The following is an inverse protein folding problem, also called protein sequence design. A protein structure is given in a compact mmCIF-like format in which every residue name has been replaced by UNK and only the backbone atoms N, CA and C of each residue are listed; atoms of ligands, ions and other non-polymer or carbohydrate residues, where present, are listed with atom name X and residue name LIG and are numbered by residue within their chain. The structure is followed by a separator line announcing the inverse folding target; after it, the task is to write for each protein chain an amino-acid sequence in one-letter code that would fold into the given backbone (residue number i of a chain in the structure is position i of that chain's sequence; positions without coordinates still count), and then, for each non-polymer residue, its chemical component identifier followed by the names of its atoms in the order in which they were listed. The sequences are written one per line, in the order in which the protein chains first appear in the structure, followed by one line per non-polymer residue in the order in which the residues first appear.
data_IF_854691036385
#
_entry.id   IF_854691036385
#
_cell.length_a   1.000
_cell.length_b   1.000
_cell.length_c   1.000
_cell.angle_alpha   90.00
_cell.angle_beta   90.00
_cell.angle_gamma   90.00
#
_symmetry.space_group_name_H-M   'P 1'
#
loop_
_entity.id
_entity.type
_entity.pdbx_description
1 polymer ?
#
# COMPACT_ATOMS: atom_id res chain seq x y z
N UNK A 1 25.80 20.47 13.09
CA UNK A 1 24.78 19.97 14.00
C UNK A 1 23.43 20.09 14.37
N UNK A 2 22.89 21.23 14.32
CA UNK A 2 21.65 21.60 13.87
C UNK A 2 20.66 20.87 13.40
N UNK A 3 21.10 20.88 12.23
CA UNK A 3 20.13 19.85 10.82
C UNK A 3 20.27 18.61 11.38
N UNK A 4 21.24 17.57 11.83
CA UNK A 4 21.06 16.69 12.05
C UNK A 4 19.66 16.47 13.18
N UNK A 5 20.04 17.37 13.90
CA UNK A 5 19.35 16.88 15.03
C UNK A 5 17.39 17.07 15.12
N UNK A 6 17.30 18.56 13.90
CA UNK A 6 16.34 18.34 13.44
C UNK A 6 15.62 17.47 12.76
N UNK A 7 16.51 16.95 11.88
CA UNK A 7 16.63 15.57 10.94
C UNK A 7 15.26 14.73 12.06
N UNK A 8 16.39 13.89 13.04
CA UNK A 8 16.07 13.02 14.29
C UNK A 8 15.18 13.11 14.63
N UNK A 9 14.62 14.70 15.21
CA UNK A 9 13.46 14.80 15.58
C UNK A 9 11.77 14.85 14.76
N UNK A 10 12.18 15.32 13.74
CA UNK A 10 11.15 14.94 12.56
C UNK A 10 10.64 13.49 12.88
N UNK A 11 11.81 12.75 12.46
CA UNK A 11 11.73 11.34 12.03
C UNK A 11 10.90 10.71 13.32
N UNK A 12 11.35 11.02 15.34
CA UNK A 12 10.95 10.78 15.84
C UNK A 12 9.57 10.87 16.17
N UNK A 13 9.13 12.34 15.89
CA UNK A 13 7.55 12.72 15.89
C UNK A 13 6.70 11.79 14.96
N UNK A 14 6.96 11.52 13.73
CA UNK A 14 7.00 10.48 12.75
C UNK A 14 6.34 9.50 12.75
N UNK A 15 7.54 8.98 13.69
CA UNK A 15 7.58 7.22 13.73
C UNK A 15 6.61 7.18 15.12
N UNK A 16 6.63 8.02 16.34
CA UNK A 16 5.78 8.15 17.10
C UNK A 16 4.05 8.15 16.91
N UNK A 17 3.72 9.16 15.85
CA UNK A 17 2.84 8.94 15.48
C UNK A 17 2.29 7.94 14.80
N UNK A 18 2.77 7.35 13.91
CA UNK A 18 2.15 5.93 13.14
C UNK A 18 2.67 5.14 14.21
N UNK A 19 3.02 5.08 15.37
CA UNK A 19 3.05 4.26 16.24
C UNK A 19 1.45 4.33 17.12
N UNK A 20 1.01 5.92 17.06
CA UNK A 20 -0.30 5.58 17.70
C UNK A 20 -1.20 5.06 16.53
N UNK A 21 -1.22 6.08 15.38
CA UNK A 21 -2.35 5.32 14.36
C UNK A 21 -2.63 4.00 14.30
N UNK A 22 -1.26 2.66 14.40
CA UNK A 22 -1.39 1.77 13.99
C UNK A 22 -1.20 0.89 15.06
N UNK A 23 -0.39 0.94 16.14
CA UNK A 23 -0.61 0.60 17.57
C UNK A 23 1.31 0.09 16.99
N UNK A 24 1.51 -1.07 17.53
CA UNK A 24 3.01 -1.99 17.38
C UNK A 24 2.91 -2.38 15.79
N UNK A 25 4.46 -1.94 15.57
CA UNK A 25 4.83 -2.37 14.32
C UNK A 25 4.86 -3.66 13.93
N UNK A 26 4.11 -4.30 14.18
CA UNK A 26 4.26 -6.16 13.27
C UNK A 26 4.59 -6.55 12.14
N UNK A 27 5.62 -7.55 12.12
CA UNK A 27 6.00 -8.01 10.89
C UNK A 27 5.40 -7.85 9.63
N UNK A 28 3.52 -7.89 9.86
CA UNK A 28 2.53 -7.97 8.68
C UNK A 28 2.39 -6.69 8.26
N UNK A 29 2.89 -5.75 9.03
CA UNK A 29 3.05 -4.21 8.66
C UNK A 29 3.71 -4.27 7.35
N UNK A 30 4.65 -4.24 8.09
CA UNK A 30 6.52 -4.01 7.22
C UNK A 30 6.73 -4.75 5.73
N UNK A 31 5.62 -5.86 6.26
CA UNK A 31 5.56 -6.46 4.29
C UNK A 31 4.63 -6.00 3.61
N UNK A 32 3.38 -4.89 4.41
CA UNK A 32 2.49 -4.17 3.39
C UNK A 32 3.51 -2.89 2.82
N UNK A 33 4.20 -2.34 3.82
CA UNK A 33 4.65 -1.42 3.23
C UNK A 33 6.15 -1.25 2.43
N UNK A 34 6.70 -2.65 2.16
CA UNK A 34 7.41 -3.27 1.08
C UNK A 34 6.56 -3.56 -0.04
N UNK A 35 5.92 -3.55 -0.40
CA UNK A 35 5.00 -4.01 -1.01
C UNK A 35 4.40 -2.78 -2.15
N UNK A 36 4.06 -2.11 -1.06
CA UNK A 36 3.39 -0.71 -1.83
C UNK A 36 4.45 -0.19 -2.35
N UNK A 37 5.50 0.03 -1.57
CA UNK A 37 7.36 0.31 -2.06
C UNK A 37 7.56 0.05 -3.92
N UNK A 38 7.22 -1.05 -3.68
CA UNK A 38 7.60 -1.92 -4.66
C UNK A 38 6.75 -1.77 -6.00
N UNK A 39 5.39 -1.89 -5.86
CA UNK A 39 4.07 -1.80 -6.61
C UNK A 39 4.04 0.05 -7.35
N UNK A 40 4.98 0.57 -6.41
CA UNK A 40 4.80 1.97 -6.63
C UNK A 40 6.04 2.31 -7.61
N UNK A 41 7.26 1.74 -7.37
CA UNK A 41 8.49 1.33 -7.76
C UNK A 41 8.46 1.12 -9.48
N UNK A 42 7.36 -0.37 -9.67
CA UNK A 42 7.54 -1.49 -10.58
C UNK A 42 6.21 -0.55 -11.39
N UNK A 43 5.22 0.04 -11.21
CA UNK A 43 3.99 0.87 -11.77
C UNK A 43 4.61 2.21 -12.40
N UNK A 44 5.51 2.79 -11.75
CA UNK A 44 6.21 4.41 -12.22
C UNK A 44 7.13 3.57 -13.62
N UNK A 45 7.84 2.61 -13.46
CA UNK A 45 9.18 2.49 -14.01
C UNK A 45 8.52 2.11 -15.38
N UNK A 46 7.31 1.50 -15.25
CA UNK A 46 6.51 0.68 -16.32
C UNK A 46 5.65 1.86 -17.38
N UNK A 47 5.02 3.00 -16.63
CA UNK A 47 4.69 4.13 -17.15
C UNK A 47 5.83 4.85 -18.26
N UNK A 48 7.04 4.88 -17.36
CA UNK A 48 8.35 5.47 -18.00
C UNK A 48 8.50 4.75 -19.77
N UNK A 49 8.99 3.40 -19.61
CA UNK A 49 9.08 2.73 -20.44
C UNK A 49 8.00 2.91 -21.97
N UNK A 50 6.53 2.86 -21.24
CA UNK A 50 5.72 3.28 -22.29
C UNK A 50 5.72 4.70 -22.33
N UNK A 51 6.26 5.81 -22.10
CA UNK A 51 6.81 7.01 -21.95
C UNK A 51 4.93 7.85 -21.76
N UNK A 52 4.17 7.39 -20.73
CA UNK A 52 2.88 7.47 -20.08
C UNK A 52 2.79 8.37 -18.95
N UNK A 53 4.38 8.17 -18.24
CA UNK A 53 3.83 8.77 -17.45
C UNK A 53 3.66 10.35 -16.91
N UNK A 54 2.80 10.64 -16.26
CA UNK A 54 2.41 12.07 -15.73
C UNK A 54 2.41 12.11 -14.05
N UNK A 55 2.83 13.50 -13.95
CA UNK A 55 3.17 13.70 -12.19
C UNK A 55 1.86 13.53 -11.34
N UNK A 56 0.25 13.85 -12.05
CA UNK A 56 -0.82 13.75 -11.91
C UNK A 56 -1.23 12.35 -11.46
N UNK A 57 -0.49 11.14 -12.14
CA UNK A 57 -1.18 10.12 -11.94
C UNK A 57 -0.34 9.41 -11.00
N UNK A 58 0.89 9.80 -10.93
CA UNK A 58 1.98 9.37 -9.93
C UNK A 58 1.72 10.00 -8.35
N UNK A 59 1.13 11.46 -8.27
CA UNK A 59 0.65 11.81 -6.82
C UNK A 59 -0.83 11.06 -6.61
N UNK A 60 -1.65 10.77 -7.52
CA UNK A 60 -3.09 9.87 -7.69
C UNK A 60 -2.74 8.57 -7.14
N UNK A 61 -1.76 7.82 -7.25
CA UNK A 61 -1.32 6.78 -6.58
C UNK A 61 -0.68 6.92 -5.23
N UNK A 62 0.17 7.64 -4.67
CA UNK A 62 0.48 8.09 -3.81
C UNK A 62 -0.74 8.17 -3.25
N UNK A 63 -1.62 9.10 -3.30
CA UNK A 63 -2.79 9.94 -2.71
C UNK A 63 -3.63 8.28 -2.03
N UNK A 64 -3.86 7.07 -3.01
CA UNK A 64 -3.66 5.78 -2.39
C UNK A 64 -3.75 5.25 -1.77
N UNK A 65 -2.32 5.04 -1.99
CA UNK A 65 -1.25 4.36 -0.77
C UNK A 65 -1.53 5.32 0.53
N UNK A 66 -1.47 6.91 0.58
CA UNK A 66 -2.26 7.14 2.11
C UNK A 66 -3.80 6.94 2.55
N UNK A 67 -4.62 6.70 1.87
CA UNK A 67 -5.47 6.39 2.09
C UNK A 67 -5.96 4.96 2.55
N UNK A 68 -5.12 4.24 2.10
CA UNK A 68 -4.90 2.47 2.27
C UNK A 68 -4.57 2.89 3.68
N UNK A 69 -3.45 3.25 4.17
CA UNK A 69 -2.99 3.29 5.69
C UNK A 69 -3.74 4.05 6.34
N UNK A 70 -4.24 5.01 5.86
CA UNK A 70 -5.49 5.51 6.78
C UNK A 70 -6.64 4.56 7.54
N UNK A 71 -6.88 3.36 6.23
CA UNK A 71 -7.66 2.63 6.61
C UNK A 71 -7.28 1.96 7.73
N UNK A 72 -6.05 1.31 7.71
CA UNK A 72 -5.81 0.85 8.77
C UNK A 72 -5.74 1.01 9.82
N UNK A 73 -5.21 2.27 9.91
CA UNK A 73 -5.60 3.17 11.21
C UNK A 73 -6.91 3.35 11.85
N UNK A 74 -7.81 3.22 10.85
CA UNK A 74 -9.34 3.23 11.42
C UNK A 74 -9.69 1.51 11.78
N UNK A 75 -9.31 0.54 11.35
CA UNK A 75 -9.16 -0.68 11.85
C UNK A 75 -8.87 -0.91 12.87
N UNK A 76 -7.72 -0.32 13.23
CA UNK A 76 -6.76 -0.15 14.59
C UNK A 76 -7.76 0.13 15.56
N UNK A 77 -8.30 1.63 15.62
CA UNK A 77 -8.93 2.15 16.45
C UNK A 77 -10.80 0.97 16.50
N UNK A 78 -10.93 0.54 15.40
CA UNK A 78 -12.17 -0.24 16.44
C UNK A 78 -11.28 -1.91 17.06
N UNK A 79 -9.62 -2.39 16.69
CA UNK A 79 -9.77 -2.89 17.64
C UNK A 79 -9.06 -2.91 18.99
N UNK A 80 -9.08 -1.44 19.28
CA UNK A 80 -8.90 -1.08 20.47
C UNK A 80 -10.45 -0.83 21.27
N UNK A 81 -11.67 -0.19 20.29
CA UNK A 81 -12.80 -0.44 20.62
C UNK A 81 -13.44 -1.58 21.31
N UNK A 82 -13.21 -2.36 20.41
CA UNK A 82 -13.43 -4.31 20.24
C UNK A 82 -13.38 -4.77 21.34
N UNK A 83 -11.51 -4.56 21.66
CA UNK A 83 -10.60 -5.18 22.71
C UNK A 83 -10.29 -6.56 21.74
N UNK A 84 -9.84 -6.16 20.36
CA UNK A 84 -10.11 -7.91 19.99
C UNK A 84 -8.68 -8.15 19.25
N UNK A 85 -7.66 -7.50 19.97
CA UNK A 85 -6.23 -7.29 20.03
C UNK A 85 -5.04 -7.23 18.89
N UNK A 86 -6.03 -6.33 18.10
CA UNK A 86 -5.26 -5.80 16.74
C UNK A 86 -5.89 -7.14 15.42
N UNK A 87 -6.76 -7.72 15.56
CA UNK A 87 -7.16 -9.01 14.98
C UNK A 87 -7.94 -7.90 13.48
N UNK A 88 -8.63 -6.88 13.80
CA UNK A 88 -9.19 -6.57 12.81
C UNK A 88 -8.32 -5.67 11.60
N UNK A 89 -7.15 -5.12 12.50
CA UNK A 89 -6.06 -4.30 11.54
C UNK A 89 -4.98 -5.05 10.92
N UNK A 90 -5.41 -6.57 11.56
CA UNK A 90 -4.08 -8.18 11.07
C UNK A 90 -5.12 -8.26 9.40
N UNK A 91 -6.04 -8.44 9.57
CA UNK A 91 -7.23 -8.84 8.66
C UNK A 91 -7.01 -7.91 7.59
N UNK A 92 -7.00 -6.39 7.81
CA UNK A 92 -7.29 -5.28 6.92
C UNK A 92 -5.94 -5.51 6.23
N UNK A 93 -4.68 -5.07 6.91
CA UNK A 93 -3.27 -5.26 6.35
C UNK A 93 -2.93 -6.70 5.32
N UNK A 94 -3.78 -8.14 5.74
CA UNK A 94 -3.73 -9.02 4.89
C UNK A 94 -4.63 -8.64 3.80
N UNK A 95 -5.20 -8.16 4.13
CA UNK A 95 -6.86 -8.06 2.79
C UNK A 95 -5.65 -6.68 1.61
N UNK A 96 -5.01 -5.93 2.13
CA UNK A 96 -4.01 -4.89 1.39
C UNK A 96 -2.79 -5.18 0.83
N UNK A 97 -1.84 -6.17 1.59
CA UNK A 97 -0.98 -7.52 1.31
C UNK A 97 -1.37 -8.05 -0.14
N UNK A 98 -2.58 -8.48 -0.20
CA UNK A 98 -2.85 -9.45 -1.28
C UNK A 98 -3.35 -8.14 -2.55
N UNK A 99 -3.84 -7.53 -1.96
CA UNK A 99 -4.31 -6.15 -3.29
C UNK A 99 -2.97 -5.37 -4.13
N UNK A 100 -2.13 -5.37 -2.89
CA UNK A 100 -0.88 -4.79 -3.94
C UNK A 100 0.26 -5.99 -4.41
N UNK A 101 -0.03 -7.35 -3.62
CA UNK A 101 0.28 -8.40 -4.72
C UNK A 101 -0.23 -8.52 -6.01
N UNK A 102 -1.44 -8.13 -6.02
CA UNK A 102 -2.14 -8.54 -7.40
C UNK A 102 -1.78 -7.24 -8.34
N UNK A 103 -1.29 -5.99 -7.75
CA UNK A 103 -1.22 -4.95 -8.39
C UNK A 103 0.25 -4.87 -9.29
N UNK A 104 1.34 -5.83 -8.32
CA UNK A 104 2.61 -5.91 -8.47
C UNK A 104 2.65 -6.91 -10.08
N UNK A 105 1.61 -8.77 -9.84
CA UNK A 105 1.52 -9.43 -11.27
C UNK A 105 0.55 -8.53 -11.90
N UNK A 106 -0.13 -7.62 -12.01
CA UNK A 106 -1.09 -7.42 -13.20
C UNK A 106 0.28 -6.42 -13.79
N UNK A 107 0.86 -5.24 -13.38
CA UNK A 107 2.67 -4.88 -13.54
C UNK A 107 3.35 -5.50 -14.42
N UNK A 108 3.59 -6.24 -13.60
CA UNK A 108 4.94 -7.75 -13.86
C UNK A 108 4.16 -8.08 -15.29
N UNK A 109 3.14 -8.47 -15.79
CA UNK A 109 2.38 -8.64 -16.34
C UNK A 109 2.04 -7.94 -18.08
N UNK A 110 2.07 -6.61 -17.69
CA UNK A 110 1.85 -5.40 -18.52
C UNK A 110 3.57 -5.39 -19.08
N UNK A 111 4.27 -5.81 -18.45
CA UNK A 111 5.73 -5.79 -18.83
C UNK A 111 6.36 -6.60 -19.56
N UNK A 112 5.86 -8.04 -20.09
CA UNK A 112 5.83 -9.44 -20.62
C UNK A 112 7.18 -10.16 -19.78
N UNK A 113 6.57 -9.82 -18.47
CA UNK A 113 7.03 -10.98 -17.65
C UNK A 113 6.38 -12.00 -17.39
N UNK A 114 6.36 -13.42 -17.66
CA UNK A 114 5.60 -14.39 -17.81
C UNK A 114 5.25 -14.73 -16.75
N UNK A 115 3.55 -14.85 -16.74
CA UNK A 115 2.54 -14.69 -15.30
C UNK A 115 1.64 -15.68 -15.84
N UNK A 116 0.89 -17.00 -15.41
CA UNK A 116 0.15 -17.55 -15.68
C UNK A 116 -1.11 -16.55 -16.00
N UNK A 117 -1.60 -16.93 -17.66
CA UNK A 117 -2.74 -16.10 -17.87
C UNK A 117 -4.21 -16.26 -16.86
N UNK A 118 -4.26 -17.23 -16.97
CA UNK A 118 -5.60 -17.59 -15.78
C UNK A 118 -5.45 -16.53 -14.35
N UNK A 119 -4.08 -16.26 -13.61
CA UNK A 119 -4.01 -15.25 -12.69
C UNK A 119 -5.25 -13.94 -13.17
N UNK A 120 -4.28 -13.22 -14.76
CA UNK A 120 -4.35 -12.34 -15.11
C UNK A 120 -5.95 -11.92 -15.42
N UNK A 121 -6.73 -12.83 -15.90
CA UNK A 121 -7.68 -13.14 -15.95
C UNK A 121 -8.83 -13.04 -14.89
N UNK A 122 -8.49 -13.33 -13.97
CA UNK A 122 -8.84 -13.55 -12.65
C UNK A 122 -9.10 -12.05 -12.13
N UNK A 123 -7.96 -12.06 -12.27
CA UNK A 123 -7.80 -10.17 -11.35
C UNK A 123 -8.11 -9.06 -12.22
N UNK A 124 -8.44 -9.12 -13.67
CA UNK A 124 -9.26 -8.39 -14.59
C UNK A 124 -10.37 -8.47 -13.68
N UNK A 125 -11.00 -9.95 -14.11
CA UNK A 125 -12.50 -9.74 -13.40
C UNK A 125 -12.62 -9.16 -12.15
N UNK A 126 -11.77 -8.95 -11.16
CA UNK A 126 -12.48 -8.66 -9.99
C UNK A 126 -11.96 -7.07 -9.81
N UNK A 127 -11.29 -6.39 -10.59
CA UNK A 127 -10.74 -5.33 -10.75
C UNK A 127 -12.32 -4.15 -10.90
N UNK A 128 -12.65 -5.59 -12.42
CA UNK A 128 -13.98 -4.38 -12.95
C UNK A 128 -15.23 -4.78 -12.08
N UNK A 129 -15.29 -5.93 -10.91
CA UNK A 129 -16.19 -5.86 -9.99
C UNK A 129 -16.27 -4.50 -8.95
N UNK A 130 -14.68 -4.51 -8.18
CA UNK A 130 -14.18 -3.62 -7.59
C UNK A 130 -14.64 -2.23 -8.49
N UNK A 131 -14.20 -2.09 -9.73
CA UNK A 131 -14.41 -0.70 -10.03
C UNK A 131 -16.19 -0.38 -10.32
N UNK A 132 -16.63 0.36 -8.66
CA UNK A 132 -18.07 0.58 -9.22
C UNK A 132 -18.20 1.81 -10.49
N UNK A 133 -18.69 1.63 -11.13
CA UNK A 133 -19.34 2.53 -11.85
C UNK A 133 -19.32 4.08 -11.47
N UNK A 134 -19.51 5.21 -12.34
CA UNK A 134 -18.95 6.52 -11.37
C UNK A 134 -20.89 6.67 -10.75
#
# INVERSE_FOLDING_TARGET
MDRDFGIFSFLAVSVSAAGFFFGGFQYSFLILLSLMAIEFISTTLKETIIHKLSFKKVFARLVKKLVTLALISVCHFFDQLLNTQGSIRDLAIMFYILYESVQIVVTASSLGIPVPQMLVDLLETLKNKFKRKP
#
